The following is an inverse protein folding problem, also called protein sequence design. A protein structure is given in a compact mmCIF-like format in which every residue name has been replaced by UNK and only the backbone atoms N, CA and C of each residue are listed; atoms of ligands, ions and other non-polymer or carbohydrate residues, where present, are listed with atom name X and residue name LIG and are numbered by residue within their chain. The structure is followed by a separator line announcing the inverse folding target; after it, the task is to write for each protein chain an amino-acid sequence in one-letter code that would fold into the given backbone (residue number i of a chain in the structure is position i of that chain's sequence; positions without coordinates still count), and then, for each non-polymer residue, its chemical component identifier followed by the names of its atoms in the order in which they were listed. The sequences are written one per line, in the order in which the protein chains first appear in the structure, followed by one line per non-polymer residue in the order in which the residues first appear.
data_IF_958733410371
#
_entry.id   IF_958733410371
#
_cell.length_a   1.000
_cell.length_b   1.000
_cell.length_c   1.000
_cell.angle_alpha   90.00
_cell.angle_beta   90.00
_cell.angle_gamma   90.00
#
_symmetry.space_group_name_H-M   'P 1'
#
loop_
_entity.id
_entity.type
_entity.pdbx_description
1 polymer ?
#
# COMPACT_ATOMS: atom_id res chain seq x y z
N UNK A 1 -33.49 4.12 -18.51
CA UNK A 1 -32.21 4.37 -18.98
C UNK A 1 -31.20 5.29 -17.40
N UNK A 2 -31.73 6.57 -16.83
CA UNK A 2 -31.07 7.03 -15.85
C UNK A 2 -30.81 6.44 -15.06
N UNK A 3 -31.94 5.43 -14.34
CA UNK A 3 -31.82 5.10 -13.22
C UNK A 3 -30.66 3.74 -13.09
N UNK A 4 -30.12 3.14 -14.58
CA UNK A 4 -29.37 2.23 -14.45
C UNK A 4 -28.03 2.84 -14.28
N UNK A 5 -27.90 3.87 -14.58
CA UNK A 5 -26.42 4.71 -14.69
C UNK A 5 -26.26 5.03 -12.97
N UNK A 6 -27.40 5.62 -12.37
CA UNK A 6 -27.16 5.45 -10.65
C UNK A 6 -26.55 4.66 -9.99
N UNK A 7 -27.36 3.47 -10.42
CA UNK A 7 -26.81 2.18 -9.80
C UNK A 7 -25.53 1.85 -9.98
N UNK A 8 -24.85 1.95 -11.30
CA UNK A 8 -23.50 1.72 -11.43
C UNK A 8 -22.61 2.95 -10.86
N UNK A 9 -22.71 3.89 -10.66
CA UNK A 9 -21.80 4.97 -9.91
C UNK A 9 -22.39 4.67 -8.44
N UNK A 10 -22.78 4.24 -8.01
CA UNK A 10 -22.63 3.97 -6.85
C UNK A 10 -22.06 2.34 -6.29
N UNK A 11 -22.31 1.68 -6.98
CA UNK A 11 -21.68 0.33 -6.99
C UNK A 11 -20.09 0.86 -7.34
N UNK A 12 -19.28 1.81 -7.57
CA UNK A 12 -18.49 2.35 -8.44
C UNK A 12 -17.57 2.71 -7.02
N UNK A 13 -18.50 3.83 -6.73
CA UNK A 13 -18.19 4.58 -5.38
C UNK A 13 -17.89 3.76 -4.42
N UNK A 14 -18.85 2.70 -3.55
CA UNK A 14 -18.45 1.74 -3.14
C UNK A 14 -17.30 1.05 -3.13
N UNK A 15 -16.86 0.56 -4.32
CA UNK A 15 -15.54 0.03 -4.60
C UNK A 15 -14.39 0.95 -4.38
N UNK A 16 -14.48 1.58 -5.16
CA UNK A 16 -13.44 2.57 -4.60
C UNK A 16 -13.22 2.86 -2.46
N UNK A 17 -13.99 3.17 -2.11
CA UNK A 17 -14.06 3.08 -0.53
C UNK A 17 -13.37 1.90 0.03
N UNK A 18 -13.97 0.87 -0.29
CA UNK A 18 -13.84 -0.30 0.05
C UNK A 18 -11.76 -0.76 -0.23
N UNK A 19 -11.70 -0.52 -1.06
CA UNK A 19 -10.46 0.09 -2.10
C UNK A 19 -9.56 0.35 -0.94
N UNK A 20 -9.79 1.67 -0.35
CA UNK A 20 -8.76 2.32 0.20
C UNK A 20 -9.13 1.34 1.67
N UNK A 21 -9.91 0.84 2.24
CA UNK A 21 -9.41 0.79 3.62
C UNK A 21 -9.45 -1.12 3.93
N UNK A 22 -9.93 -2.06 3.03
CA UNK A 22 -10.31 -3.25 2.83
C UNK A 22 -8.81 -3.85 2.34
N UNK A 23 -7.47 -2.72 1.89
CA UNK A 23 -6.30 -3.77 1.22
C UNK A 23 -5.13 -3.19 2.01
N UNK A 24 -5.28 -2.25 3.05
CA UNK A 24 -3.92 -1.26 3.01
C UNK A 24 -3.10 -1.74 5.17
N UNK A 25 -4.33 -1.98 6.03
CA UNK A 25 -3.42 -1.81 7.45
C UNK A 25 -3.08 -3.56 7.20
N UNK A 26 -3.75 -4.22 7.52
CA UNK A 26 -3.03 -5.42 7.91
C UNK A 26 -2.07 -5.97 6.64
N UNK A 27 -2.37 -5.49 5.39
CA UNK A 27 -1.16 -6.05 3.94
C UNK A 27 0.41 -5.40 4.67
N UNK A 28 0.28 -3.91 4.65
CA UNK A 28 1.24 -3.12 5.18
C UNK A 28 1.48 -3.62 6.30
N UNK A 29 1.24 -3.68 7.58
CA UNK A 29 1.73 -4.38 8.50
C UNK A 29 2.13 -5.55 8.65
N UNK A 30 2.07 -6.72 7.55
CA UNK A 30 2.88 -8.09 7.68
C UNK A 30 3.79 -7.80 6.69
N UNK A 31 3.82 -6.97 5.67
CA UNK A 31 4.85 -6.34 5.08
C UNK A 31 5.91 -5.81 5.67
N UNK A 32 5.42 -4.94 6.80
CA UNK A 32 6.33 -4.21 7.71
C UNK A 32 7.02 -4.99 8.58
N UNK A 33 6.43 -5.89 9.45
CA UNK A 33 6.88 -7.30 9.70
C UNK A 33 7.94 -7.84 9.14
N UNK A 34 7.68 -8.50 8.06
CA UNK A 34 8.46 -9.03 7.86
C UNK A 34 9.59 -8.59 6.89
N UNK A 35 9.93 -7.38 7.07
CA UNK A 35 10.88 -6.83 6.28
C UNK A 35 12.15 -6.21 7.86
N UNK A 36 11.14 -5.75 8.72
CA UNK A 36 12.23 -5.85 9.75
C UNK A 36 12.46 -7.30 10.97
N UNK A 37 12.01 -8.27 10.50
CA UNK A 37 12.52 -9.15 11.00
C UNK A 37 13.44 -9.91 9.79
N UNK A 38 13.68 -9.44 8.29
CA UNK A 38 14.27 -9.52 7.67
C UNK A 38 15.49 -8.63 8.36
N UNK A 39 15.61 -7.65 8.81
CA UNK A 39 16.36 -6.20 9.47
C UNK A 39 16.35 -5.31 8.25
N UNK A 40 15.59 -5.32 6.91
CA UNK A 40 15.59 -4.46 5.86
C UNK A 40 14.55 -3.39 6.64
N UNK A 41 15.80 -1.95 6.36
CA UNK A 41 14.83 -0.71 6.64
C UNK A 41 15.11 0.12 5.19
N UNK A 42 13.52 0.69 4.66
CA UNK A 42 13.83 1.19 3.97
C UNK A 42 13.36 2.36 4.15
N UNK A 43 13.76 3.26 3.66
CA UNK A 43 13.41 4.80 4.11
C UNK A 43 13.72 6.00 2.49
N UNK A 44 12.65 6.97 2.96
CA UNK A 44 12.56 8.00 1.67
C UNK A 44 13.55 8.65 1.65
N UNK A 45 14.40 8.98 0.39
CA UNK A 45 15.44 10.24 0.02
C UNK A 45 14.96 11.68 -0.36
N UNK A 46 15.15 12.30 -0.15
CA UNK A 46 14.70 14.01 -0.58
C UNK A 46 14.78 13.80 -2.21
N UNK A 47 15.36 12.62 -2.70
CA UNK A 47 15.46 12.75 -4.73
C UNK A 47 14.93 11.89 -4.77
N UNK A 48 13.68 11.45 -3.75
CA UNK A 48 12.26 10.57 -4.58
C UNK A 48 12.71 9.23 -4.90
N UNK A 49 13.97 8.72 -4.13
CA UNK A 49 14.50 7.35 -4.41
C UNK A 49 14.20 6.55 -2.96
N UNK A 50 13.58 5.26 -2.78
CA UNK A 50 13.65 4.85 -1.73
C UNK A 50 14.59 4.11 -1.70
N UNK A 51 15.73 4.20 -0.61
CA UNK A 51 16.51 3.34 -0.23
C UNK A 51 16.59 2.49 0.69
N UNK A 52 16.90 0.96 -0.04
CA UNK A 52 16.69 -0.03 1.54
C UNK A 52 17.54 -0.64 1.51
N UNK A 53 18.02 -1.36 2.93
CA UNK A 53 18.99 -1.34 3.62
C UNK A 53 18.66 -2.45 4.20
N UNK A 54 19.76 -3.61 4.16
CA UNK A 54 19.34 -4.67 4.94
C UNK A 54 20.46 -4.78 6.16
N UNK A 55 20.28 -5.63 6.94
CA UNK A 55 21.08 -5.90 8.39
C UNK A 55 22.33 -5.79 8.08
N UNK A 56 23.13 -5.73 7.09
CA UNK A 56 24.59 -5.89 7.38
C UNK A 56 25.04 -4.74 6.38
N UNK A 57 23.99 -3.63 5.72
CA UNK A 57 24.47 -2.34 5.57
C UNK A 57 24.30 -2.34 3.75
N UNK A 58 24.03 -3.35 3.34
CA UNK A 58 23.79 -3.42 2.09
C UNK A 58 22.48 -2.63 1.17
N UNK A 59 22.98 -1.93 0.69
CA UNK A 59 22.07 -0.99 -0.62
C UNK A 59 21.63 -1.32 -1.47
N UNK A 60 20.20 -1.66 -1.66
CA UNK A 60 19.19 -1.66 -2.96
C UNK A 60 17.67 -0.91 -2.90
#
# INVERSE_FOLDING_TARGET
MKNMFKIFAVILLGLSVVSCELFSPSYWKRVNERWEEKGVRCYEKCDRNVCCEDKDGNRF
#
